data_IF_579696510079
#
_entry.id   IF_579696510079
#
_cell.length_a   1.000
_cell.length_b   1.000
_cell.length_c   1.000
_cell.angle_alpha   90.00
_cell.angle_beta   90.00
_cell.angle_gamma   90.00
#
_symmetry.space_group_name_H-M   'P 1'
#
loop_
_entity.id
_entity.type
_entity.pdbx_description
1 polymer ?
#
# COMPACT_ATOMS: atom_id res chain seq x y z
N UNK A 1 -23.47 10.63 -21.64
CA UNK A 1 -22.48 9.51 -20.82
C UNK A 1 -21.49 10.13 -20.76
N UNK A 2 -20.84 10.55 -19.30
CA UNK A 2 -19.73 10.53 -19.07
C UNK A 2 -19.01 9.60 -18.66
N UNK A 3 -17.48 9.80 -20.18
CA UNK A 3 -16.46 8.59 -19.91
C UNK A 3 -15.92 8.52 -18.83
N UNK A 4 -15.84 7.16 -18.03
CA UNK A 4 -14.65 7.42 -16.55
C UNK A 4 -13.41 7.98 -17.24
N UNK A 5 -13.37 8.96 -16.03
CA UNK A 5 -11.72 9.62 -16.48
C UNK A 5 -10.57 8.78 -15.79
N UNK A 6 -9.79 8.33 -16.43
CA UNK A 6 -8.69 7.42 -15.85
C UNK A 6 -8.33 8.31 -14.51
N UNK A 7 -8.27 7.38 -13.26
CA UNK A 7 -7.22 8.03 -11.88
C UNK A 7 -6.37 8.79 -12.09
N UNK A 8 -5.42 8.46 -13.30
CA UNK A 8 -4.19 9.71 -14.05
C UNK A 8 -4.15 10.34 -14.50
N UNK A 9 -3.68 11.42 -14.78
CA UNK A 9 -3.69 12.32 -16.50
C UNK A 9 -2.98 11.98 -17.58
N UNK A 10 -2.21 10.48 -17.08
CA UNK A 10 -1.38 9.65 -18.13
C UNK A 10 -1.41 8.06 -17.59
N UNK A 11 -1.91 7.32 -18.18
CA UNK A 11 -1.43 6.09 -18.12
C UNK A 11 -0.66 5.43 -19.14
N UNK A 12 0.54 5.30 -18.71
CA UNK A 12 1.68 5.04 -19.83
C UNK A 12 1.66 4.16 -20.57
N UNK A 13 1.96 4.64 -21.74
CA UNK A 13 1.95 3.32 -23.13
C UNK A 13 2.87 2.72 -23.04
N UNK A 14 2.55 1.53 -23.29
CA UNK A 14 3.48 0.36 -23.59
C UNK A 14 4.04 0.63 -24.39
N UNK A 15 5.82 0.38 -24.38
CA UNK A 15 6.65 0.07 -25.50
C UNK A 15 6.00 -1.11 -26.46
N UNK A 16 6.26 -1.12 -27.74
CA UNK A 16 6.00 -2.20 -28.75
C UNK A 16 6.17 -3.88 -28.24
N UNK A 17 6.83 -4.45 -27.79
CA UNK A 17 7.18 -5.68 -26.92
C UNK A 17 6.39 -5.35 -25.33
N UNK A 18 5.70 -4.88 -25.23
CA UNK A 18 4.85 -5.01 -23.90
C UNK A 18 4.96 -4.30 -22.61
N UNK A 19 6.21 -3.73 -23.03
CA UNK A 19 6.69 -3.52 -21.56
C UNK A 19 6.45 -1.60 -21.39
N UNK A 20 6.84 -1.64 -19.80
CA UNK A 20 6.54 -0.22 -19.44
C UNK A 20 7.94 0.19 -18.95
N UNK A 21 8.53 1.66 -19.62
CA UNK A 21 9.32 2.46 -18.60
C UNK A 21 9.10 2.88 -17.56
N UNK A 22 9.67 2.49 -16.27
CA UNK A 22 9.91 3.08 -15.45
C UNK A 22 10.76 3.49 -14.45
N UNK A 23 10.82 4.45 -13.51
CA UNK A 23 11.88 5.26 -12.87
C UNK A 23 11.15 5.08 -11.56
N UNK A 24 11.97 4.38 -10.82
CA UNK A 24 11.71 4.01 -9.50
C UNK A 24 12.60 5.18 -8.27
N UNK A 25 11.77 6.32 -7.47
CA UNK A 25 12.56 7.38 -6.68
C UNK A 25 12.17 7.11 -5.48
N UNK A 26 13.70 6.40 -4.59
CA UNK A 26 13.76 6.27 -3.24
C UNK A 26 13.67 7.61 -2.07
N UNK A 27 12.70 7.80 -1.21
CA UNK A 27 12.58 8.58 -0.18
C UNK A 27 13.17 7.66 1.15
N UNK A 28 14.57 8.54 1.55
CA UNK A 28 14.61 8.05 3.05
C UNK A 28 14.68 9.24 3.63
N UNK A 29 13.89 8.71 5.04
CA UNK A 29 14.18 9.66 6.50
C UNK A 29 14.89 9.30 7.28
N UNK A 30 15.92 10.21 7.72
CA UNK A 30 16.90 9.63 8.42
C UNK A 30 17.05 10.39 9.57
N UNK A 31 16.10 11.10 10.06
CA UNK A 31 15.65 11.61 11.38
C UNK A 31 14.34 12.46 11.28
N UNK A 32 13.81 11.85 12.65
CA UNK A 32 12.42 12.31 12.79
C UNK A 32 12.00 13.66 12.07
N UNK A 33 10.73 13.44 12.21
CA UNK A 33 10.25 14.67 11.41
C UNK A 33 9.75 15.99 12.35
N UNK A 34 10.28 17.24 12.08
CA UNK A 34 10.28 18.27 12.94
C UNK A 34 8.72 19.03 12.78
N UNK A 35 7.84 18.82 13.75
CA UNK A 35 6.82 19.23 13.60
C UNK A 35 5.73 19.09 14.71
N UNK A 36 5.01 19.58 15.05
CA UNK A 36 4.03 18.68 15.72
C UNK A 36 2.69 18.38 14.41
N UNK A 37 2.34 16.81 14.81
CA UNK A 37 1.59 16.47 13.96
C UNK A 37 -0.06 16.60 14.29
N UNK A 38 -0.50 17.50 13.05
CA UNK A 38 -2.23 17.87 13.44
C UNK A 38 -2.68 16.32 13.61
N UNK A 39 -3.66 17.34 14.71
CA UNK A 39 -4.98 16.02 15.29
C UNK A 39 -5.86 15.82 13.77
N UNK A 40 -5.89 14.82 13.36
CA UNK A 40 -7.04 14.16 12.64
C UNK A 40 -8.66 14.81 12.85
N UNK A 41 -9.30 15.62 12.49
CA UNK A 41 -10.64 16.25 13.17
C UNK A 41 -11.69 15.11 12.99
N UNK A 42 -11.25 13.97 12.21
CA UNK A 42 -12.41 13.35 11.94
C UNK A 42 -12.44 11.64 13.36
N UNK A 43 -13.85 11.85 13.95
CA UNK A 43 -13.42 11.10 15.11
C UNK A 43 -13.94 9.31 14.73
N UNK A 44 -14.03 9.25 13.58
CA UNK A 44 -14.85 7.92 12.94
C UNK A 44 -13.55 6.87 11.78
N UNK A 45 -12.49 7.45 12.42
CA UNK A 45 -11.34 7.15 11.88
C UNK A 45 -10.54 5.89 12.98
N UNK A 46 -10.03 4.91 12.63
CA UNK A 46 -9.80 3.91 13.34
C UNK A 46 -8.31 3.41 12.76
N UNK A 47 -6.91 3.51 13.30
CA UNK A 47 -6.03 2.61 12.30
C UNK A 47 -5.81 1.08 13.87
N UNK A 48 -5.87 0.01 12.81
CA UNK A 48 -5.51 -1.15 13.35
C UNK A 48 -4.57 -2.10 12.73
N UNK A 49 -3.79 -2.47 13.29
CA UNK A 49 -2.60 -3.57 13.07
C UNK A 49 -3.53 -5.34 12.63
N UNK A 50 -3.42 -5.23 11.95
CA UNK A 50 -3.97 -6.97 11.26
C UNK A 50 -2.71 -7.99 11.39
N UNK A 51 -3.01 -8.55 12.45
CA UNK A 51 -2.04 -9.59 12.74
C UNK A 51 -2.46 -11.05 11.71
N UNK A 52 -1.58 -11.26 11.22
CA UNK A 52 -1.53 -12.64 10.32
C UNK A 52 -2.47 -12.68 9.21
N UNK A 53 -2.87 -11.55 8.58
CA UNK A 53 -3.85 -11.48 7.47
C UNK A 53 -4.12 -12.31 6.86
N UNK A 54 -5.03 -12.64 6.17
CA UNK A 54 -5.26 -14.15 4.75
C UNK A 54 -4.75 -13.17 3.92
N UNK A 55 -4.19 -14.20 2.80
CA UNK A 55 -3.83 -13.82 1.86
C UNK A 55 -4.74 -12.76 0.85
N UNK A 56 -6.10 -13.70 0.66
CA UNK A 56 -7.15 -12.85 0.03
C UNK A 56 -7.32 -11.53 1.04
N UNK A 57 -7.78 -11.50 2.16
CA UNK A 57 -7.48 -10.14 2.57
C UNK A 57 -6.27 -9.00 2.62
N UNK A 58 -5.15 -9.35 2.59
CA UNK A 58 -4.36 -8.26 2.20
C UNK A 58 -4.19 -8.12 0.52
N UNK A 59 -4.70 -8.94 -0.76
CA UNK A 59 -5.05 -8.78 -2.12
C UNK A 59 -5.96 -7.66 -2.03
N UNK A 60 -7.26 -8.09 -1.51
CA UNK A 60 -8.37 -7.10 -1.52
C UNK A 60 -7.67 -5.56 -1.17
N UNK A 61 -6.82 -5.26 0.07
CA UNK A 61 -5.61 -4.40 0.15
C UNK A 61 -4.97 -3.34 -0.63
N UNK A 62 -4.20 -4.14 -1.34
CA UNK A 62 -3.15 -3.87 -2.11
C UNK A 62 -3.81 -4.00 -3.56
N UNK A 63 -4.90 -4.44 -4.07
CA UNK A 63 -5.41 -4.52 -5.25
C UNK A 63 -6.27 -2.70 -5.12
N UNK A 64 -6.97 -2.54 -4.11
CA UNK A 64 -7.71 -1.52 -4.45
C UNK A 64 -7.21 -0.03 -4.20
N UNK A 65 -5.45 0.08 -3.20
CA UNK A 65 -4.89 1.13 -3.44
C UNK A 65 -3.75 1.23 -4.10
N UNK A 66 -3.49 -0.28 -5.24
CA UNK A 66 -2.42 -0.21 -6.23
C UNK A 66 -2.84 -0.23 -7.68
N UNK A 67 -3.62 -0.92 -7.93
CA UNK A 67 -4.58 -0.69 -9.11
C UNK A 67 -4.53 0.33 -10.37
N UNK A 68 -4.83 1.48 -9.93
CA UNK A 68 -4.35 2.47 -10.04
C UNK A 68 -2.76 2.97 -10.57
N UNK A 69 -2.16 2.34 -9.96
CA UNK A 69 -0.37 2.75 -10.24
C UNK A 69 -0.18 1.48 -10.66
N UNK A 70 -1.11 0.05 -10.94
CA UNK A 70 -0.30 -0.97 -12.04
C UNK A 70 0.27 -1.87 -10.74
N UNK A 71 0.51 -1.83 -9.58
CA UNK A 71 1.14 -2.48 -8.63
C UNK A 71 1.07 -3.74 -8.77
N UNK A 72 1.96 -4.54 -9.12
CA UNK A 72 1.85 -6.21 -9.66
C UNK A 72 2.51 -7.04 -8.60
N UNK A 73 3.80 -6.73 -7.86
CA UNK A 73 4.82 -7.59 -7.27
C UNK A 73 4.43 -8.47 -6.35
N UNK A 74 2.98 -8.28 -5.56
CA UNK A 74 2.37 -8.80 -4.57
C UNK A 74 1.23 -10.33 -5.31
N UNK A 75 0.85 -9.08 -6.34
CA UNK A 75 0.07 -10.07 -7.20
C UNK A 75 0.67 -11.13 -8.28
N UNK A 76 1.79 -11.15 -8.36
CA UNK A 76 3.05 -12.06 -8.79
C UNK A 76 3.09 -13.22 -8.00
N UNK A 77 3.12 -13.09 -6.78
CA UNK A 77 3.69 -13.88 -5.59
C UNK A 77 2.58 -14.85 -5.63
N UNK A 78 3.44 -16.56 -5.49
CA UNK A 78 2.36 -17.20 -5.52
C UNK A 78 1.87 -17.25 -3.85
N UNK A 79 0.68 -17.64 -3.10
CA UNK A 79 -0.35 -17.46 -1.77
C UNK A 79 0.83 -18.19 -1.15
N UNK A 80 1.51 -18.79 -0.94
CA UNK A 80 2.16 -19.18 -0.03
C UNK A 80 3.56 -18.50 0.60
N UNK A 81 3.95 -18.27 -0.56
CA UNK A 81 5.18 -16.96 -0.78
C UNK A 81 4.55 -16.01 -0.11
N UNK A 82 3.31 -15.63 -0.23
CA UNK A 82 2.66 -13.87 0.07
C UNK A 82 2.52 -14.21 1.19
N UNK A 83 2.40 -15.53 1.77
CA UNK A 83 1.95 -15.78 3.33
C UNK A 83 2.95 -15.73 4.32
N UNK A 84 3.86 -16.42 3.52
CA UNK A 84 5.51 -16.86 4.26
C UNK A 84 5.84 -15.14 4.81
N UNK A 85 5.68 -13.81 3.57
CA UNK A 85 5.80 -12.49 3.84
C UNK A 85 4.85 -11.59 5.05
N UNK A 86 3.62 -12.29 4.54
CA UNK A 86 2.45 -11.88 6.07
C UNK A 86 2.88 -12.17 7.13
N UNK A 87 3.14 -13.43 7.45
CA UNK A 87 3.00 -14.22 8.48
C UNK A 87 4.78 -13.83 9.63
N UNK A 88 5.84 -13.29 8.82
CA UNK A 88 6.66 -12.59 9.09
C UNK A 88 6.30 -12.01 10.17
N UNK A 89 7.00 -12.11 11.59
CA UNK A 89 6.50 -10.94 12.73
C UNK A 89 7.53 -9.96 13.13
N UNK A 90 8.41 -9.33 11.48
CA UNK A 90 8.80 -8.32 11.25
C UNK A 90 8.26 -7.13 10.03
N UNK A 91 6.92 -8.09 9.48
CA UNK A 91 6.33 -7.19 8.30
C UNK A 91 5.21 -7.07 9.16
N UNK A 92 4.63 -5.55 9.33
CA UNK A 92 3.50 -5.00 9.67
C UNK A 92 2.76 -4.48 9.17
N UNK A 93 1.34 -5.02 8.86
CA UNK A 93 0.24 -4.46 7.67
C UNK A 93 -0.99 -3.87 9.25
N UNK A 94 -0.92 -2.23 8.95
CA UNK A 94 -1.98 -1.68 9.51
C UNK A 94 -3.27 -1.08 8.43
N UNK A 95 -4.25 -1.09 8.64
CA UNK A 95 -5.73 -1.02 7.56
C UNK A 95 -5.85 0.56 8.94
N UNK A 96 -6.47 1.11 8.37
CA UNK A 96 -7.52 2.39 8.25
C UNK A 96 -8.68 1.79 7.89
N UNK A 97 -9.57 2.68 8.83
CA UNK A 97 -10.90 1.97 9.06
C UNK A 97 -11.47 3.84 8.95
N UNK A 98 -12.64 3.51 8.22
CA UNK A 98 -13.82 4.85 8.23
C UNK A 98 -15.05 4.15 9.03
N UNK A 99 -15.61 4.87 10.13
CA UNK A 99 -16.97 4.06 10.50
C UNK A 99 -16.87 2.27 9.89
N UNK A 100 -15.91 1.74 10.60
CA UNK A 100 -15.50 0.38 10.23
C UNK A 100 -15.49 -0.26 8.78
N UNK A 101 -14.96 0.47 7.56
CA UNK A 101 -14.83 0.62 6.54
C UNK A 101 -13.37 0.16 5.85
N UNK A 102 -12.81 -0.57 5.44
CA UNK A 102 -11.21 -0.04 5.27
C UNK A 102 -11.05 1.08 4.13
N UNK A 103 -10.31 1.97 4.60
CA UNK A 103 -10.04 3.32 3.67
C UNK A 103 -8.76 3.22 2.88
N UNK A 104 -7.79 2.47 3.31
CA UNK A 104 -6.71 2.13 3.31
C UNK A 104 -5.40 1.38 4.24
N UNK A 105 -4.61 1.29 3.74
CA UNK A 105 -3.72 0.84 4.57
C UNK A 105 -2.12 0.64 4.49
N UNK A 106 -1.41 0.23 5.23
CA UNK A 106 0.14 0.07 5.24
C UNK A 106 1.29 -1.02 5.44
N UNK A 107 2.00 -1.12 4.44
CA UNK A 107 2.81 -2.54 4.69
C UNK A 107 3.94 -1.77 5.15
N UNK A 108 4.67 -2.07 6.42
CA UNK A 108 5.77 -1.74 7.22
C UNK A 108 6.77 -2.81 7.09
N UNK A 109 7.98 -3.38 6.43
CA UNK A 109 9.31 -4.59 6.61
C UNK A 109 9.96 -3.85 7.63
N UNK A 110 10.16 -4.66 8.80
CA UNK A 110 11.44 -4.18 9.35
C UNK A 110 12.79 -5.51 9.30
N UNK A 111 12.43 -6.24 8.50
CA UNK A 111 13.48 -7.17 8.61
C UNK A 111 15.51 -6.84 8.10
N UNK A 112 14.99 -5.49 7.86
CA UNK A 112 16.57 -5.11 7.72
C UNK A 112 16.91 -4.61 9.28
N UNK A 113 17.60 -4.59 9.35
CA UNK A 113 18.12 -3.68 10.51
C UNK A 113 18.31 -2.34 11.06
N UNK A 114 18.11 -1.91 12.01
CA UNK A 114 17.75 -0.34 12.13
C UNK A 114 17.32 0.54 11.19
N UNK A 115 16.12 0.28 10.70
CA UNK A 115 15.16 0.28 9.44
C UNK A 115 14.10 0.05 9.29
N UNK A 116 12.69 0.79 9.03
CA UNK A 116 11.70 0.39 8.68
C UNK A 116 11.46 1.08 7.12
N UNK A 117 11.25 -0.35 6.01
CA UNK A 117 10.65 0.17 5.24
C UNK A 117 9.27 0.51 4.83
N UNK A 118 8.24 1.47 4.02
CA UNK A 118 7.27 1.84 3.96
C UNK A 118 7.01 0.69 2.31
N UNK A 119 6.96 -0.49 2.63
CA UNK A 119 7.10 -1.24 1.37
C UNK A 119 5.60 -0.81 0.63
N UNK A 120 4.49 -0.68 1.17
CA UNK A 120 3.09 -0.26 0.23
C UNK A 120 2.37 0.55 0.99
N UNK A 121 1.36 1.62 0.44
CA UNK A 121 0.75 2.06 1.27
C UNK A 121 -0.28 3.50 0.43
N UNK A 122 -1.20 3.30 0.88
CA UNK A 122 -2.24 3.96 0.43
C UNK A 122 -3.39 4.76 1.06
N UNK A 123 -4.14 5.28 0.48
CA UNK A 123 -6.01 5.70 1.06
C UNK A 123 -6.69 4.76 -0.14
N UNK A 124 -7.74 4.36 -0.10
CA UNK A 124 -8.69 3.87 -0.87
C UNK A 124 -9.29 5.23 -1.74
N UNK A 125 -9.62 5.31 -3.11
CA UNK A 125 -9.71 6.23 -4.06
C UNK A 125 -11.10 6.83 -3.22
N UNK A 126 -12.22 6.45 -2.66
CA UNK A 126 -13.12 6.83 -2.38
C UNK A 126 -13.29 7.24 -0.95
#
# INVERSE_FOLDING_TARGET
MNSPQPPFATIPQPRPDGTLQVTVTYLQMTRPPSGSLGRSRADDLTILRAREPTVAFYRFLYNHVGEPWLWYERRALADDALAAILNDSKVHVYVLYRSGVPAGYVELDYRVSDEVELAYFGLFPE
#
